data_IF_603142527624
#
_entry.id   IF_603142527624
#
_cell.length_a   1.000
_cell.length_b   1.000
_cell.length_c   1.000
_cell.angle_alpha   90.00
_cell.angle_beta   90.00
_cell.angle_gamma   90.00
#
_symmetry.space_group_name_H-M   'P 1'
#
loop_
_entity.id
_entity.type
_entity.pdbx_description
1 polymer ?
#
# COMPACT_ATOMS: atom_id res chain seq x y z
N UNK A 1 -23.46 -10.30 5.32
CA UNK A 1 -23.20 -8.80 4.57
C UNK A 1 -23.04 -9.21 3.36
N UNK A 2 -23.42 -8.36 2.73
CA UNK A 2 -23.16 -7.63 0.89
C UNK A 2 -21.99 -6.62 0.83
N UNK A 3 -20.68 -6.86 0.38
CA UNK A 3 -19.34 -6.14 0.79
C UNK A 3 -19.26 -5.73 -1.00
N UNK A 4 -19.31 -4.35 -1.22
CA UNK A 4 -18.55 -4.10 -1.94
C UNK A 4 -16.94 -3.76 -1.94
N UNK A 5 -16.32 -3.83 -3.13
CA UNK A 5 -14.33 -4.07 -2.95
C UNK A 5 -14.44 -2.48 -4.40
N UNK A 6 -13.55 -1.89 -4.14
CA UNK A 6 -13.44 -1.05 -5.22
C UNK A 6 -12.13 -1.14 -5.90
N UNK A 7 -11.73 -1.22 -7.11
CA UNK A 7 -10.40 -1.87 -7.13
C UNK A 7 -10.20 -2.86 -8.35
N UNK A 8 -8.43 -3.48 -8.80
CA UNK A 8 -8.77 -3.95 -9.89
C UNK A 8 -6.95 -4.99 -9.84
N UNK A 9 -6.17 -4.36 -8.63
CA UNK A 9 -4.68 -4.56 -8.48
C UNK A 9 -4.59 -6.29 -7.42
N UNK A 10 -3.65 -6.77 -6.54
CA UNK A 10 -3.38 -7.60 -6.05
C UNK A 10 -4.17 -7.68 -4.69
N UNK A 11 -3.45 -6.09 -4.35
CA UNK A 11 -4.28 -5.45 -3.19
C UNK A 11 -6.06 -6.00 -2.70
N UNK A 12 -6.55 -5.56 -3.77
CA UNK A 12 -8.01 -5.20 -4.32
C UNK A 12 -8.42 -7.15 -4.06
N UNK A 13 -7.34 -8.45 -4.81
CA UNK A 13 -7.89 -9.12 -4.78
C UNK A 13 -7.55 -9.91 -3.48
N UNK A 14 -6.49 -10.14 -3.11
CA UNK A 14 -6.36 -9.98 -1.22
C UNK A 14 -7.44 -9.91 -0.41
N UNK A 15 -7.89 -8.80 -0.48
CA UNK A 15 -8.89 -8.26 0.13
C UNK A 15 -10.61 -8.84 -0.01
N UNK A 16 -10.66 -8.99 -1.31
CA UNK A 16 -11.64 -9.69 -1.72
C UNK A 16 -11.45 -11.17 -1.21
N UNK A 17 -10.52 -12.06 -1.30
CA UNK A 17 -9.88 -13.28 -0.85
C UNK A 17 -10.68 -13.52 0.71
N UNK A 18 -9.80 -12.61 0.99
CA UNK A 18 -10.54 -12.46 2.78
C UNK A 18 -11.68 -12.10 3.39
N UNK A 19 -12.51 -11.48 2.54
CA UNK A 19 -13.54 -10.79 2.70
C UNK A 19 -14.81 -12.18 2.31
N UNK A 20 -14.36 -12.80 1.01
CA UNK A 20 -15.19 -13.72 1.07
C UNK A 20 -15.09 -15.47 1.89
N UNK A 21 -14.02 -15.44 2.64
CA UNK A 21 -13.43 -16.14 4.00
C UNK A 21 -14.08 -15.65 5.35
N UNK A 22 -14.70 -14.19 5.14
CA UNK A 22 -15.08 -13.96 6.63
C UNK A 22 -16.36 -14.51 6.67
N UNK A 23 -16.94 -15.44 7.82
CA UNK A 23 -17.82 -16.23 8.12
C UNK A 23 -19.39 -14.94 8.06
N UNK A 24 -19.59 -13.52 8.52
CA UNK A 24 -20.15 -12.89 8.07
C UNK A 24 -20.73 -12.44 6.58
N UNK A 25 -20.19 -12.12 5.58
CA UNK A 25 -20.15 -12.62 4.56
C UNK A 25 -21.14 -13.58 3.54
N UNK A 26 -22.38 -12.78 2.89
CA UNK A 26 -22.99 -13.18 2.28
C UNK A 26 -22.42 -13.46 0.95
N UNK A 27 -22.36 -12.00 0.14
CA UNK A 27 -22.30 -11.70 -1.42
C UNK A 27 -20.83 -10.93 -1.51
N UNK A 28 -19.69 -11.25 -2.42
CA UNK A 28 -19.18 -10.02 -2.49
C UNK A 28 -18.81 -9.52 -3.87
N UNK A 29 -18.75 -8.30 -4.10
CA UNK A 29 -18.67 -7.47 -5.70
C UNK A 29 -17.56 -7.09 -5.76
N UNK A 30 -17.08 -6.47 -7.03
CA UNK A 30 -15.97 -5.88 -7.51
C UNK A 30 -16.34 -4.92 -8.29
N UNK A 31 -15.52 -3.93 -8.24
CA UNK A 31 -15.68 -2.74 -9.49
C UNK A 31 -14.20 -2.21 -9.48
N UNK A 32 -13.40 -2.12 -10.72
CA UNK A 32 -14.06 -2.94 -11.77
C UNK A 32 -13.66 -4.62 -11.86
N UNK A 33 -12.34 -4.62 -10.95
CA UNK A 33 -11.70 -5.87 -10.64
C UNK A 33 -11.12 -6.39 -11.55
N UNK A 34 -10.77 -7.48 -11.41
CA UNK A 34 -9.78 -8.02 -12.90
C UNK A 34 -10.59 -9.80 -13.62
N UNK A 35 -10.30 -10.42 -14.30
CA UNK A 35 -10.95 -11.54 -14.34
C UNK A 35 -10.40 -12.83 -13.38
N UNK A 36 -9.07 -12.71 -12.90
CA UNK A 36 -8.42 -13.31 -11.46
C UNK A 36 -9.71 -13.24 -10.45
N UNK A 37 -10.45 -12.53 -10.45
CA UNK A 37 -11.00 -12.42 -8.98
C UNK A 37 -12.05 -13.26 -8.85
N UNK A 38 -12.60 -13.51 -10.00
CA UNK A 38 -14.32 -14.01 -10.42
C UNK A 38 -14.36 -15.77 -9.57
N UNK A 39 -13.31 -16.48 -8.50
CA UNK A 39 -13.40 -17.44 -7.90
C UNK A 39 -14.31 -16.77 -6.46
N UNK A 40 -13.49 -15.47 -6.21
CA UNK A 40 -14.14 -14.76 -4.64
C UNK A 40 -14.67 -13.66 -4.75
N UNK A 41 -15.52 -13.23 -6.25
CA UNK A 41 -16.26 -12.30 -5.98
C UNK A 41 -17.07 -11.85 -7.68
N UNK A 42 -17.93 -11.03 -7.24
CA UNK A 42 -18.68 -11.19 -8.44
C UNK A 42 -18.36 -9.41 -8.95
N UNK A 43 -17.49 -9.75 -10.53
CA UNK A 43 -17.44 -8.64 -11.22
C UNK A 43 -18.43 -7.95 -11.53
N UNK A 44 -18.34 -6.64 -11.60
CA UNK A 44 -19.54 -5.74 -11.55
C UNK A 44 -18.79 -4.20 -13.04
N UNK A 45 -19.38 -4.33 -13.90
CA UNK A 45 -18.38 -3.54 -15.24
C UNK A 45 -19.35 -1.80 -15.70
N UNK A 46 -19.08 -1.37 -14.10
CA UNK A 46 -19.75 0.05 -14.04
C UNK A 46 -18.61 0.80 -13.34
N UNK A 47 -18.21 2.19 -14.14
CA UNK A 47 -17.48 3.02 -14.27
C UNK A 47 -18.09 4.73 -13.17
N UNK A 48 -17.25 5.51 -12.88
CA UNK A 48 -17.61 6.70 -12.05
C UNK A 48 -18.33 6.33 -11.07
N UNK A 49 -18.29 7.47 -10.18
CA UNK A 49 -18.82 7.30 -8.85
C UNK A 49 -20.20 7.31 -8.56
N UNK A 50 -20.91 7.40 -9.65
CA UNK A 50 -22.20 8.05 -9.84
C UNK A 50 -23.32 6.15 -9.97
N UNK A 51 -22.94 5.64 -10.79
CA UNK A 51 -23.00 4.57 -10.93
C UNK A 51 -22.51 3.70 -9.84
N UNK A 52 -21.55 3.76 -9.32
CA UNK A 52 -21.08 2.57 -8.15
C UNK A 52 -21.85 3.01 -7.08
N UNK A 53 -22.29 4.05 -6.81
CA UNK A 53 -23.37 4.53 -5.93
C UNK A 53 -25.02 4.06 -5.94
N UNK A 54 -25.28 4.07 -7.56
CA UNK A 54 -26.53 3.65 -7.60
C UNK A 54 -26.54 2.05 -7.68
N UNK A 55 -25.25 1.33 -7.44
CA UNK A 55 -25.19 -0.43 -7.56
C UNK A 55 -25.20 -0.30 -6.26
N UNK A 56 -24.45 -0.06 -5.78
CA UNK A 56 -24.16 -0.15 -3.66
C UNK A 56 -25.48 -0.08 -3.26
N UNK A 57 -26.30 1.27 -3.87
CA UNK A 57 -28.07 1.27 -3.15
C UNK A 57 -28.87 0.12 -3.90
N UNK A 58 -28.54 0.12 -5.02
CA UNK A 58 -29.60 -1.29 -5.81
C UNK A 58 -29.48 -2.63 -5.06
N UNK A 59 -27.92 -2.96 -4.95
CA UNK A 59 -27.89 -4.46 -4.63
C UNK A 59 -27.79 -4.43 -2.99
N UNK A 60 -28.34 -3.24 -2.39
CA UNK A 60 -28.38 -3.02 -0.94
C UNK A 60 -26.61 -3.94 -0.41
N UNK A 61 -25.68 -3.07 -0.69
CA UNK A 61 -24.38 -3.11 -0.16
C UNK A 61 -24.64 -2.71 1.19
N UNK A 62 -24.14 -3.21 2.43
CA UNK A 62 -24.13 -3.19 3.63
C UNK A 62 -22.44 -1.92 3.58
N UNK A 63 -21.59 -2.60 3.08
CA UNK A 63 -20.21 -2.02 3.42
C UNK A 63 -19.42 -1.80 1.82
N UNK A 64 -18.74 -0.89 1.37
CA UNK A 64 -18.15 -0.25 0.46
C UNK A 64 -16.78 -0.19 0.67
N UNK A 65 -15.53 -1.18 0.36
CA UNK A 65 -14.27 -0.92 0.72
C UNK A 65 -13.68 -0.23 -0.85
N UNK A 66 -12.58 0.85 -0.32
CA UNK A 66 -12.12 1.26 -1.07
C UNK A 66 -10.34 0.62 -1.49
N UNK A 67 -10.18 0.39 -2.67
CA UNK A 67 -8.49 0.02 -2.76
C UNK A 67 -7.11 1.24 -2.90
N UNK A 68 -7.39 1.64 -4.32
CA UNK A 68 -6.66 2.48 -4.69
C UNK A 68 -7.61 4.05 -3.84
N UNK A 69 -5.98 5.13 -3.93
CA UNK A 69 -6.26 6.31 -3.10
C UNK A 69 -6.86 6.73 -3.95
N UNK A 70 -7.01 6.87 -5.38
CA UNK A 70 -7.75 7.68 -6.28
C UNK A 70 -9.17 8.33 -6.02
N UNK A 71 -9.74 6.82 -5.32
CA UNK A 71 -11.19 7.43 -5.18
C UNK A 71 -11.86 8.10 -3.85
N UNK A 72 -10.33 7.85 -3.26
CA UNK A 72 -10.71 8.77 -1.87
C UNK A 72 -10.64 10.12 -1.76
N UNK A 73 -9.32 10.33 -2.65
CA UNK A 73 -8.86 11.79 -2.63
C UNK A 73 -9.91 12.69 -3.87
N UNK A 74 -10.75 11.30 -4.60
CA UNK A 74 -12.03 12.44 -5.40
C UNK A 74 -12.96 12.44 -4.70
N UNK A 75 -13.57 12.33 -2.92
CA UNK A 75 -14.63 11.68 -2.20
C UNK A 75 -15.46 11.02 -2.54
N UNK A 76 -15.35 9.73 -2.95
CA UNK A 76 -16.33 8.68 -2.98
C UNK A 76 -16.85 8.62 -1.83
N UNK A 77 -15.71 8.63 -0.91
CA UNK A 77 -16.09 8.34 0.84
C UNK A 77 -17.20 9.30 0.99
N UNK A 78 -17.32 10.00 0.77
CA UNK A 78 -18.05 11.52 1.31
C UNK A 78 -19.68 11.13 0.69
N UNK A 79 -19.21 11.04 -0.64
CA UNK A 79 -20.42 10.86 -1.21
C UNK A 79 -21.47 9.52 -0.47
N UNK A 80 -20.70 8.64 -0.42
CA UNK A 80 -21.44 7.45 0.23
C UNK A 80 -21.91 7.74 1.70
N UNK A 81 -21.68 8.66 2.69
CA UNK A 81 -22.02 8.84 3.78
C UNK A 81 -23.14 10.23 3.49
N UNK A 82 -23.06 10.65 2.36
CA UNK A 82 -23.76 11.76 2.19
C UNK A 82 -25.58 10.60 1.58
N UNK A 83 -25.17 9.86 1.33
CA UNK A 83 -26.57 8.91 1.22
C UNK A 83 -26.74 7.43 2.27
N UNK A 84 -25.82 8.11 3.78
CA UNK A 84 -26.26 6.90 4.83
C UNK A 84 -25.78 5.79 4.58
N UNK A 85 -24.69 5.32 3.48
CA UNK A 85 -23.89 4.15 3.49
C UNK A 85 -22.74 3.90 3.74
N UNK A 86 -22.24 2.38 4.53
CA UNK A 86 -20.96 2.37 4.69
C UNK A 86 -19.95 2.45 3.36
N UNK A 87 -18.93 3.05 4.21
CA UNK A 87 -17.56 3.36 3.27
C UNK A 87 -16.72 2.95 4.12
N UNK A 88 -15.59 2.19 4.15
CA UNK A 88 -14.34 1.75 5.08
C UNK A 88 -12.96 2.54 4.09
N UNK A 89 -13.09 3.58 4.23
CA UNK A 89 -11.73 4.42 3.99
C UNK A 89 -12.31 6.33 4.70
N UNK A 90 -11.23 6.98 4.38
CA UNK A 90 -11.00 8.49 4.95
C UNK A 90 -12.16 9.18 3.81
N UNK A 91 -12.64 10.68 4.53
CA UNK A 91 -13.01 11.46 3.32
C UNK A 91 -11.89 11.80 2.72
N UNK A 92 -12.51 12.99 1.58
CA UNK A 92 -11.33 13.36 0.75
C UNK A 92 -10.73 14.55 1.60
N UNK A 93 -10.92 15.05 2.38
CA UNK A 93 -10.13 15.82 3.19
C UNK A 93 -9.14 15.31 4.19
N UNK A 94 -9.49 14.16 4.41
CA UNK A 94 -8.75 12.94 5.43
C UNK A 94 -7.88 12.18 4.59
N UNK A 95 -8.04 12.31 3.37
CA UNK A 95 -7.02 11.23 2.63
C UNK A 95 -6.23 12.37 1.75
N UNK A 96 -6.03 13.35 2.03
CA UNK A 96 -4.48 14.44 1.82
C UNK A 96 -3.85 14.27 2.61
N UNK A 97 -3.84 13.44 3.40
CA UNK A 97 -2.91 12.87 4.27
C UNK A 97 -1.91 12.00 3.51
N UNK A 98 -2.42 11.07 2.49
CA UNK A 98 -1.68 10.95 1.14
C UNK A 98 -1.39 11.42 -0.03
N UNK A 99 -2.90 12.16 -0.36
CA UNK A 99 -2.67 13.16 -1.28
C UNK A 99 -2.25 14.21 -1.42
N UNK A 100 -1.89 14.39 -0.76
CA UNK A 100 -0.76 15.54 -0.49
C UNK A 100 0.71 15.76 0.66
N UNK A 101 1.91 15.37 -0.01
CA UNK A 101 2.93 15.30 1.07
C UNK A 101 3.26 16.76 1.54
N UNK A 102 3.34 17.91 0.93
CA UNK A 102 3.18 19.04 2.01
C UNK A 102 2.37 18.57 3.05
N UNK A 103 0.66 18.59 2.87
CA UNK A 103 0.18 18.45 3.88
C UNK A 103 0.42 17.26 5.24
N UNK A 104 1.10 16.72 5.08
CA UNK A 104 1.26 15.26 5.97
C UNK A 104 2.38 15.89 6.00
N UNK A 105 3.68 16.51 5.44
CA UNK A 105 4.32 17.14 6.55
C UNK A 105 4.02 17.87 7.32
N UNK A 106 3.25 19.30 7.16
CA UNK A 106 2.89 19.68 7.72
C UNK A 106 2.30 19.93 8.64
N UNK A 107 1.64 18.70 8.91
CA UNK A 107 0.59 17.95 9.88
C UNK A 107 1.82 17.85 11.03
N UNK A 108 2.87 16.54 10.48
CA UNK A 108 3.87 16.10 11.20
C UNK A 108 4.65 16.90 11.78
N UNK A 109 4.99 18.13 11.22
CA UNK A 109 5.77 19.33 12.18
C UNK A 109 4.52 19.55 13.40
N UNK A 110 3.81 20.17 12.70
CA UNK A 110 2.76 20.85 13.80
C UNK A 110 2.75 19.93 14.91
N UNK A 111 2.21 18.65 14.59
CA UNK A 111 1.86 17.76 16.08
C UNK A 111 3.26 16.91 16.33
N UNK A 112 4.58 17.30 16.06
CA UNK A 112 5.78 16.96 16.70
C UNK A 112 6.06 15.37 16.46
N UNK A 113 5.14 14.68 14.85
CA UNK A 113 5.38 13.22 14.72
C UNK A 113 6.93 13.33 13.66
N UNK A 114 7.65 12.37 14.61
CA UNK A 114 8.50 12.06 13.67
C UNK A 114 8.87 11.95 12.55
N UNK A 115 9.68 12.83 11.88
CA UNK A 115 9.81 12.53 9.73
C UNK A 115 11.22 13.24 9.74
N UNK A 116 11.22 13.58 8.40
CA UNK A 116 12.88 13.96 7.80
C UNK A 116 12.33 15.34 8.00
N UNK A 117 13.75 16.00 8.12
CA UNK A 117 13.79 17.16 7.88
C UNK A 117 13.45 17.93 6.65
N UNK A 118 12.45 18.91 6.36
CA UNK A 118 11.87 18.84 4.78
C UNK A 118 11.73 20.90 4.55
N UNK A 119 11.57 21.15 3.64
CA UNK A 119 11.05 22.39 3.01
C UNK A 119 10.21 22.12 1.86
N UNK A 120 9.19 22.94 1.61
CA UNK A 120 8.27 23.19 0.64
C UNK A 120 8.11 24.25 -0.04
N UNK A 121 8.39 23.63 -1.91
CA UNK A 121 8.21 24.91 -2.68
C UNK A 121 7.76 25.25 -3.92
N UNK A 122 6.88 26.21 -4.26
CA UNK A 122 6.12 26.78 -5.16
C UNK A 122 7.11 26.66 -6.24
N UNK A 123 8.45 27.49 -5.95
CA UNK A 123 8.92 28.69 -6.64
C UNK A 123 10.12 27.94 -6.91
N UNK A 124 10.52 27.37 -8.41
CA UNK A 124 12.02 26.80 -8.81
C UNK A 124 12.94 28.04 -8.56
N UNK A 125 12.91 29.26 -8.08
CA UNK A 125 14.49 29.38 -8.27
C UNK A 125 14.61 29.93 -6.29
N UNK A 126 13.21 29.98 -5.58
CA UNK A 126 13.55 29.72 -4.45
C UNK A 126 14.22 28.41 -3.77
N UNK A 127 13.47 27.02 -4.80
CA UNK A 127 13.96 25.50 -4.18
C UNK A 127 15.46 25.23 -4.80
N UNK A 128 15.91 25.43 -5.58
CA UNK A 128 17.40 25.96 -6.23
C UNK A 128 18.09 26.63 -5.09
N UNK A 129 17.69 27.87 -5.08
CA UNK A 129 18.81 28.54 -3.86
C UNK A 129 18.64 28.13 -2.57
N UNK A 130 17.80 27.58 -2.03
CA UNK A 130 17.88 26.43 -1.18
C UNK A 130 18.99 25.27 -1.45
N UNK A 131 18.61 24.80 -2.12
CA UNK A 131 19.36 22.97 -2.06
C UNK A 131 20.99 23.70 -2.29
N UNK A 132 20.85 24.89 -3.05
CA UNK A 132 22.53 25.43 -3.09
C UNK A 132 23.18 25.83 -1.67
N UNK A 133 22.56 25.92 -0.96
CA UNK A 133 22.67 26.81 0.73
C UNK A 133 22.85 25.20 1.28
N UNK A 134 22.38 23.61 0.49
CA UNK A 134 22.43 22.66 1.60
C UNK A 134 23.68 21.35 1.02
N UNK A 135 24.61 21.77 1.86
CA UNK A 135 26.09 21.15 1.58
C UNK A 135 25.85 19.56 1.99
N UNK A 136 25.11 19.07 2.36
CA UNK A 136 25.12 17.65 2.88
C UNK A 136 23.82 16.77 1.60
N UNK A 137 24.24 15.96 0.76
CA UNK A 137 23.95 15.00 -0.35
C UNK A 137 24.07 13.48 0.40
N UNK A 138 22.53 12.33 0.34
CA UNK A 138 21.44 12.70 -0.76
C UNK A 138 20.85 13.68 -0.21
N UNK A 139 19.74 14.55 -1.33
CA UNK A 139 18.56 14.93 -1.15
C UNK A 139 17.38 14.15 -1.74
N UNK A 140 16.54 13.94 -1.01
CA UNK A 140 14.68 13.48 -1.57
C UNK A 140 13.86 14.22 -2.17
N UNK A 141 13.87 14.65 -3.44
CA UNK A 141 12.66 15.60 -3.74
C UNK A 141 11.63 14.62 -4.21
N UNK A 142 10.01 15.35 -3.54
CA UNK A 142 9.35 14.95 -4.13
C UNK A 142 8.21 15.73 -4.67
N UNK A 143 7.85 15.46 -5.89
CA UNK A 143 6.14 15.95 -6.19
C UNK A 143 5.44 16.07 -5.05
N UNK A 144 4.41 16.98 -5.06
CA UNK A 144 3.26 16.62 -3.76
C UNK A 144 2.11 16.76 -4.63
N UNK A 145 1.59 15.54 -4.43
CA UNK A 145 0.70 14.57 -4.88
C UNK A 145 0.57 13.37 -5.24
N UNK A 146 -0.08 12.90 -5.55
CA UNK A 146 -0.34 11.32 -5.83
C UNK A 146 0.69 11.48 -6.81
N UNK A 147 1.59 10.74 -7.57
CA UNK A 147 2.69 10.33 -8.67
C UNK A 147 2.95 8.42 -8.58
N UNK A 148 2.35 7.96 -8.29
CA UNK A 148 2.36 6.28 -8.34
C UNK A 148 3.97 5.70 -8.14
N UNK A 149 3.97 6.74 -6.70
CA UNK A 149 6.21 6.49 -6.90
C UNK A 149 6.98 6.66 -7.96
N UNK A 150 6.55 7.32 -9.04
CA UNK A 150 7.50 7.96 -9.96
C UNK A 150 7.75 9.35 -9.51
N UNK A 151 7.04 10.21 -8.26
CA UNK A 151 7.33 11.74 -8.19
C UNK A 151 8.30 11.55 -6.93
N UNK A 152 9.24 10.80 -6.99
CA UNK A 152 10.39 10.93 -6.23
C UNK A 152 11.59 10.78 -6.87
N UNK A 153 12.92 11.33 -6.51
CA UNK A 153 14.03 11.49 -6.54
C UNK A 153 15.04 11.58 -5.65
N UNK A 154 15.78 10.88 -5.16
CA UNK A 154 16.86 10.99 -4.45
C UNK A 154 18.21 11.52 -5.34
N UNK A 155 18.35 12.96 -4.85
CA UNK A 155 19.30 13.37 -5.24
C UNK A 155 20.85 13.30 -4.93
N UNK A 156 21.82 12.47 -5.34
CA UNK A 156 23.36 12.14 -5.12
C UNK A 156 23.92 13.75 -5.05
N UNK A 157 23.58 14.35 -6.06
CA UNK A 157 24.43 15.72 -6.67
C UNK A 157 23.61 16.71 -6.29
N UNK A 158 24.20 17.78 -6.16
CA UNK A 158 23.67 19.60 -6.37
C UNK A 158 22.69 19.25 -7.91
N UNK A 159 23.48 18.89 -8.77
CA UNK A 159 22.62 19.02 -10.19
C UNK A 159 21.64 18.09 -10.37
N UNK A 160 21.76 16.93 -9.89
CA UNK A 160 20.31 15.85 -9.93
C UNK A 160 19.20 16.95 -8.85
N UNK A 161 19.43 17.09 -7.94
CA UNK A 161 18.45 18.02 -6.99
C UNK A 161 17.64 19.44 -8.26
N UNK A 162 18.69 19.48 -8.72
CA UNK A 162 18.71 21.04 -9.15
C UNK A 162 17.64 20.67 -10.67
N UNK A 163 18.15 19.77 -11.25
CA UNK A 163 17.45 18.60 -12.44
C UNK A 163 15.96 18.09 -11.99
N UNK A 164 15.86 17.87 -10.95
CA UNK A 164 14.38 16.92 -10.19
C UNK A 164 13.57 18.40 -9.79
N UNK A 165 14.18 19.12 -9.45
CA UNK A 165 12.90 20.37 -9.06
C UNK A 165 12.80 20.78 -10.12
N UNK A 166 13.29 21.28 -11.62
CA UNK A 166 12.97 21.68 -12.64
C UNK A 166 12.05 20.63 -13.42
N UNK A 167 12.34 19.10 -13.53
CA UNK A 167 11.46 18.58 -13.94
C UNK A 167 10.41 18.65 -13.53
N UNK A 168 10.05 18.51 -12.14
CA UNK A 168 8.63 18.27 -11.51
C UNK A 168 8.14 20.25 -11.11
N UNK A 169 8.73 21.36 -11.30
CA UNK A 169 8.04 22.46 -11.68
C UNK A 169 7.48 22.97 -12.78
N UNK A 170 8.64 22.26 -13.80
CA UNK A 170 8.39 23.11 -14.73
C UNK A 170 7.86 22.28 -15.78
N UNK A 171 8.15 20.73 -15.60
CA UNK A 171 7.31 19.74 -16.31
C UNK A 171 5.84 19.35 -16.16
N UNK A 172 4.98 19.67 -16.66
CA UNK A 172 3.51 19.11 -16.74
C UNK A 172 3.70 17.16 -16.51
N UNK A 173 4.76 17.16 -16.63
CA UNK A 173 4.82 15.35 -16.20
C UNK A 173 3.84 15.01 -15.04
N UNK A 174 3.55 15.78 -14.02
CA UNK A 174 2.68 15.12 -12.74
C UNK A 174 1.57 15.82 -12.83
N UNK A 175 0.68 16.75 -14.16
CA UNK A 175 0.07 17.51 -13.23
C UNK A 175 -0.19 18.54 -12.31
N UNK A 176 -1.58 18.70 -11.71
CA UNK A 176 -1.23 19.19 -10.57
C UNK A 176 -0.86 18.59 -9.57
N UNK A 177 0.22 17.67 -9.22
CA UNK A 177 1.28 17.33 -8.51
C UNK A 177 2.34 17.95 -8.57
N UNK A 178 2.95 18.69 -9.86
CA UNK A 178 3.69 18.88 -9.98
C UNK A 178 3.35 20.62 -10.03
N UNK A 179 2.70 21.18 -8.84
CA UNK A 179 2.74 22.95 -8.84
C UNK A 179 3.89 23.05 -7.24
N UNK A 180 4.20 21.79 -6.48
CA UNK A 180 4.74 21.93 -5.83
C UNK A 180 6.04 21.19 -5.23
N UNK A 181 7.07 21.38 -5.06
CA UNK A 181 7.61 19.85 -4.64
C UNK A 181 8.03 20.39 -3.23
N UNK A 182 8.72 18.87 -2.31
CA UNK A 182 9.18 18.63 -1.18
C UNK A 182 10.44 18.06 -1.17
N UNK A 183 11.09 18.94 -0.52
CA UNK A 183 12.77 18.79 -0.38
C UNK A 183 13.08 18.38 1.04
N UNK A 184 13.79 17.11 1.11
CA UNK A 184 13.48 16.37 2.14
C UNK A 184 15.14 16.09 2.73
N UNK A 185 15.77 15.82 4.05
CA UNK A 185 17.16 15.17 4.03
C UNK A 185 16.96 13.48 3.68
N UNK A 186 17.60 13.24 3.24
CA UNK A 186 18.12 11.39 3.17
C UNK A 186 17.95 10.87 4.33
N UNK A 187 16.59 9.69 4.54
CA UNK A 187 17.06 9.02 6.18
C UNK A 187 18.06 7.81 5.90
N UNK A 188 18.86 7.56 6.64
CA UNK A 188 19.71 6.22 6.23
C UNK A 188 18.55 5.73 8.02
N UNK A 189 18.58 3.99 7.39
CA UNK A 189 17.64 3.00 8.51
C UNK A 189 17.10 2.14 7.49
N UNK A 190 16.81 0.85 8.22
CA UNK A 190 16.10 -0.19 7.67
C UNK A 190 13.94 0.54 7.07
N UNK A 191 13.47 0.33 6.33
CA UNK A 191 12.42 0.35 5.99
C UNK A 191 11.21 -0.40 6.79
N UNK A 192 10.29 -0.10 7.10
CA UNK A 192 8.80 -1.06 7.46
C UNK A 192 8.02 -0.32 7.57
N UNK A 193 6.72 -1.03 6.72
CA UNK A 193 5.18 -0.67 6.85
C UNK A 193 4.26 -1.24 8.00
N UNK A 194 3.57 -0.05 8.80
CA UNK A 194 2.94 -0.32 9.84
C UNK A 194 1.39 0.26 9.35
N UNK A 195 0.20 -0.80 9.12
CA UNK A 195 -0.79 -0.53 9.00
C UNK A 195 -1.32 -0.22 10.52
N UNK A 196 -2.82 0.05 10.64
CA UNK A 196 -3.65 0.09 11.33
C UNK A 196 -4.95 0.66 10.67
N UNK A 197 -6.17 -0.50 11.48
CA UNK A 197 -7.34 0.47 11.57
C UNK A 197 -7.64 1.46 12.57
N UNK A 198 -8.43 2.35 11.89
CA UNK A 198 -9.02 3.46 13.02
C UNK A 198 -10.29 3.48 12.85
N UNK A 199 -11.36 4.14 13.70
CA UNK A 199 -12.78 4.84 13.60
C UNK A 199 -12.41 6.12 13.67
N UNK A 200 -11.43 7.08 13.93
CA UNK A 200 -11.19 8.20 14.19
C UNK A 200 -10.86 8.20 15.78
N UNK A 201 -11.09 7.79 16.35
CA UNK A 201 -10.76 7.18 17.87
C UNK A 201 -10.27 6.25 18.48
N UNK A 202 -10.19 5.25 18.57
CA UNK A 202 -9.57 4.00 18.59
C UNK A 202 -8.71 3.93 17.11
N UNK A 203 -7.43 3.32 17.37
CA UNK A 203 -6.80 2.77 16.83
C UNK A 203 -5.97 0.95 17.24
N UNK A 204 -6.25 0.24 15.82
CA UNK A 204 -5.64 -1.12 16.22
C UNK A 204 -4.81 -1.37 15.44
N UNK A 205 -3.39 -1.16 15.39
CA UNK A 205 -2.64 -2.18 15.02
C UNK A 205 -2.18 -3.11 14.31
N UNK A 206 -2.07 -3.14 13.00
CA UNK A 206 -2.04 -4.85 12.18
C UNK A 206 -0.27 -5.08 12.47
N UNK A 207 -0.21 -6.60 12.14
CA UNK A 207 1.13 -6.97 11.94
C UNK A 207 1.87 -6.07 11.41
N UNK A 208 3.32 -6.25 11.82
CA UNK A 208 4.05 -5.28 10.80
C UNK A 208 4.58 -5.66 9.08
N UNK A 209 5.01 -5.47 8.55
CA UNK A 209 5.30 -5.58 6.94
C UNK A 209 6.73 -4.80 7.00
N UNK A 210 7.30 -5.68 5.44
CA UNK A 210 8.25 -4.84 4.92
C UNK A 210 8.57 -5.55 3.36
N UNK A 211 8.37 -4.32 2.46
CA UNK A 211 8.05 -4.38 1.08
C UNK A 211 9.71 -4.01 0.74
N UNK A 212 9.67 -4.46 -0.64
CA UNK A 212 11.12 -4.69 -1.35
C UNK A 212 10.29 -3.32 -2.87
N UNK A 213 11.11 -2.20 -2.34
CA UNK A 213 10.36 -1.29 -3.54
C UNK A 213 11.41 -0.97 -4.64
N UNK A 214 12.89 -1.97 -5.00
CA UNK A 214 13.75 -2.01 -6.30
C UNK A 214 13.19 -3.02 -6.58
N UNK A 215 13.54 -2.92 -8.06
CA UNK A 215 13.68 -3.70 -9.23
C UNK A 215 13.88 -4.92 -8.85
N UNK A 216 14.80 -5.25 -8.56
CA UNK A 216 16.36 -5.89 -9.07
C UNK A 216 16.55 -6.13 -7.43
N UNK A 217 17.30 -7.69 -7.40
CA UNK A 217 17.86 -8.11 -6.14
C UNK A 217 18.64 -7.37 -6.01
N UNK A 218 19.38 -7.45 -3.71
CA UNK A 218 20.07 -6.41 -3.37
C UNK A 218 19.49 -5.19 -3.34
N UNK A 219 18.16 -4.36 -4.06
CA UNK A 219 17.69 -3.43 -3.43
C UNK A 219 19.03 -2.17 -4.64
N UNK A 220 18.54 -3.06 -5.82
CA UNK A 220 19.05 -2.50 -7.35
C UNK A 220 18.47 -2.08 -7.65
N UNK A 221 18.48 -0.83 -8.85
CA UNK A 221 17.45 -0.71 -9.98
C UNK A 221 16.71 0.29 -9.65
N UNK A 222 15.66 0.32 -10.67
CA UNK A 222 14.36 1.80 -10.43
C UNK A 222 13.82 1.28 -9.34
N UNK A 223 13.09 2.71 -8.85
CA UNK A 223 11.63 2.27 -7.54
C UNK A 223 10.67 1.40 -8.10
N UNK A 224 9.65 0.88 -7.84
CA UNK A 224 8.94 0.21 -8.19
C UNK A 224 7.50 0.76 -7.36
N UNK A 225 6.06 -0.72 -7.27
CA UNK A 225 4.66 -0.07 -6.49
C UNK A 225 5.56 -0.78 -5.41
N UNK A 226 6.74 -1.88 -5.50
CA UNK A 226 6.44 -3.13 -4.45
C UNK A 226 6.75 -4.21 -5.16
N UNK A 227 7.78 -5.40 -5.30
CA UNK A 227 8.23 -6.17 -5.68
C UNK A 227 8.26 -7.43 -4.59
N UNK A 228 7.83 -7.40 -3.80
CA UNK A 228 7.21 -8.48 -2.67
C UNK A 228 7.10 -7.95 -1.60
N UNK A 229 6.91 -8.92 0.17
CA UNK A 229 6.40 -8.24 0.89
C UNK A 229 6.46 -9.39 2.07
N UNK A 230 7.12 -9.00 3.26
CA UNK A 230 6.80 -10.31 4.79
C UNK A 230 6.26 -9.86 5.87
N UNK A 231 5.88 -10.38 6.20
CA UNK A 231 4.69 -10.50 7.76
C UNK A 231 4.71 -11.32 8.47
N UNK A 232 5.33 -11.29 9.97
CA UNK A 232 5.57 -9.91 10.39
C UNK A 232 7.44 -9.06 9.94
N UNK A 233 7.50 -8.17 9.85
CA UNK A 233 8.82 -8.01 9.94
C UNK A 233 9.91 -7.58 10.86
N UNK A 234 10.88 -8.54 10.79
CA UNK A 234 11.48 -8.86 12.18
C UNK A 234 12.43 -7.60 12.32
N UNK A 235 12.15 -6.44 11.95
CA UNK A 235 13.10 -5.18 11.83
C UNK A 235 12.16 -4.64 13.37
N UNK A 236 10.86 -4.57 12.93
CA UNK A 236 10.24 -4.05 14.08
C UNK A 236 9.91 -4.53 15.47
N UNK A 237 10.39 -4.42 16.63
CA UNK A 237 10.41 -5.44 18.24
C UNK A 237 8.94 -4.78 18.44
N UNK A 238 8.82 -5.36 19.88
CA UNK A 238 7.93 -4.74 20.52
C UNK A 238 7.95 -3.77 20.98
N UNK A 239 9.42 -3.43 21.37
CA UNK A 239 9.54 -1.87 21.94
C UNK A 239 9.41 -0.37 21.04
N UNK A 240 9.95 -1.04 19.12
CA UNK A 240 9.13 -0.03 18.17
C UNK A 240 7.96 -0.20 17.91
N UNK A 241 6.73 -1.12 18.42
CA UNK A 241 5.78 -1.12 18.06
C UNK A 241 5.57 -0.26 19.08
N UNK A 242 5.38 -0.14 20.32
CA UNK A 242 5.01 0.25 21.03
C UNK A 242 5.55 2.27 21.20
N UNK A 243 6.99 2.37 20.59
CA UNK A 243 7.20 3.43 20.09
C UNK A 243 6.53 4.31 18.68
N UNK A 244 6.13 3.34 17.84
CA UNK A 244 5.52 3.84 16.06
C UNK A 244 3.96 4.18 16.93
N UNK A 245 3.38 3.38 18.45
CA UNK A 245 2.02 3.50 18.31
C UNK A 245 1.83 5.19 19.36
N UNK A 246 2.74 5.20 20.20
CA UNK A 246 2.83 6.33 21.12
C UNK A 246 3.10 7.40 20.01
N UNK A 247 4.10 7.66 19.53
CA UNK A 247 5.13 8.80 18.97
C UNK A 247 4.64 9.04 17.36
N UNK A 248 3.80 8.32 16.69
CA UNK A 248 3.55 8.28 15.07
C UNK A 248 1.79 7.88 15.18
N UNK A 249 1.30 6.84 15.55
CA UNK A 249 -0.09 6.62 14.65
C UNK A 249 -1.29 7.26 15.47
N UNK A 250 -0.86 7.17 17.15
CA UNK A 250 -1.54 7.80 17.93
C UNK A 250 -1.90 9.33 17.68
N UNK A 251 -0.41 10.05 17.49
CA UNK A 251 -0.58 11.64 17.05
C UNK A 251 -1.39 11.91 15.75
N UNK A 252 -0.87 10.87 14.81
CA UNK A 252 -1.33 11.13 13.33
C UNK A 252 -3.11 11.36 13.64
N UNK A 253 -3.66 10.08 14.07
CA UNK A 253 -5.38 10.28 14.30
C UNK A 253 -5.75 11.61 14.80
N UNK A 254 -4.96 11.81 16.15
CA UNK A 254 -5.77 12.93 16.56
C UNK A 254 -5.42 13.67 16.35
N UNK A 255 -4.59 14.52 15.42
CA UNK A 255 -3.94 15.33 14.85
C UNK A 255 -4.76 15.89 13.54
N UNK A 256 -5.42 14.84 12.94
CA UNK A 256 -6.55 14.59 11.66
C UNK A 256 -7.55 15.03 12.18
N UNK A 257 -7.98 14.60 13.74
CA UNK A 257 -9.43 14.78 13.93
C UNK A 257 -9.66 16.38 14.46
N UNK A 258 -8.06 16.69 15.04
CA UNK A 258 -7.94 18.51 15.33
C UNK A 258 -8.20 19.18 14.32
N UNK A 259 -7.52 18.77 13.38
CA UNK A 259 -7.46 19.83 12.10
C UNK A 259 -8.72 19.86 11.52
N UNK A 260 -10.19 18.73 11.69
CA UNK A 260 -11.43 18.81 11.33
C UNK A 260 -11.81 17.69 10.30
N UNK A 261 -10.92 16.70 10.03
CA UNK A 261 -11.04 16.19 8.87
C UNK A 261 -10.43 14.76 9.86
N UNK A 262 -10.85 13.79 10.54
CA UNK A 262 -11.21 12.85 11.57
C UNK A 262 -10.70 11.35 10.53
N UNK A 263 -9.67 11.02 10.56
CA UNK A 263 -9.50 9.55 9.64
C UNK A 263 -10.25 8.27 10.40
N UNK A 264 -10.84 7.71 9.32
CA UNK A 264 -11.53 6.56 9.12
C UNK A 264 -11.06 5.25 8.57
N UNK A 265 -10.26 4.53 8.87
CA UNK A 265 -10.07 3.18 7.45
C UNK A 265 -8.99 2.73 8.18
N UNK A 266 -8.21 2.29 6.64
CA UNK A 266 -6.52 2.30 7.14
C UNK A 266 -5.63 2.97 6.94
N UNK A 267 -5.11 3.01 8.02
CA UNK A 267 -3.85 4.13 7.80
C UNK A 267 -2.34 3.99 8.09
N UNK A 268 -1.92 3.97 6.83
CA UNK A 268 -0.62 3.10 6.68
C UNK A 268 0.72 4.30 6.91
N UNK A 269 1.31 4.08 7.90
CA UNK A 269 2.68 4.57 8.25
C UNK A 269 3.92 3.78 6.93
N UNK A 270 4.34 4.46 6.37
CA UNK A 270 5.81 3.63 5.89
C UNK A 270 6.42 4.41 7.24
N UNK A 271 7.52 3.65 7.37
CA UNK A 271 9.04 4.22 8.41
C UNK A 271 9.95 3.54 7.61
N UNK A 272 11.28 4.84 8.10
CA UNK A 272 12.55 4.55 8.22
C UNK A 272 12.87 4.32 9.35
N UNK A 273 13.45 3.30 10.03
CA UNK A 273 13.64 2.59 11.01
C UNK A 273 15.51 2.98 11.50
N UNK A 274 15.49 4.21 12.05
CA UNK A 274 16.92 4.96 11.55
C UNK A 274 17.77 4.53 13.15
N UNK A 275 18.68 5.07 13.65
CA UNK A 275 19.75 4.84 14.58
C UNK A 275 18.66 5.71 15.90
N UNK A 276 17.90 7.06 15.43
CA UNK A 276 17.57 7.73 16.45
C UNK A 276 16.33 7.26 16.50
N UNK A 277 15.64 6.48 16.14
CA UNK A 277 14.14 5.52 16.13
C UNK A 277 13.73 5.60 14.93
N UNK A 278 12.23 5.47 14.90
CA UNK A 278 11.11 4.88 13.89
C UNK A 278 10.66 7.04 13.26
N UNK A 279 10.75 7.00 11.85
CA UNK A 279 10.90 8.52 11.17
C UNK A 279 10.09 7.93 10.19
N UNK A 280 8.67 8.71 10.17
CA UNK A 280 7.53 8.43 8.97
C UNK A 280 8.43 9.21 7.78
N UNK A 281 8.68 8.29 6.55
CA UNK A 281 8.65 8.23 5.86
C UNK A 281 7.33 8.94 4.42
N UNK A 282 6.40 8.35 4.84
CA UNK A 282 5.42 9.07 3.84
C UNK A 282 3.94 8.18 4.54
N UNK A 283 2.68 8.79 4.77
CA UNK A 283 1.40 8.23 4.88
C UNK A 283 0.68 7.83 3.44
N UNK A 284 0.14 6.60 3.65
CA UNK A 284 -0.91 6.11 2.90
C UNK A 284 -2.42 6.18 3.94
N UNK A 285 -3.51 6.21 2.50
CA UNK A 285 -5.35 6.39 3.32
C UNK A 285 -5.69 5.42 3.38
N UNK A 286 -4.70 4.15 2.43
CA UNK A 286 -5.55 2.84 2.47
C UNK A 286 -4.55 1.84 2.77
N UNK A 287 -4.66 0.72 2.24
CA UNK A 287 -4.10 -0.27 2.59
C UNK A 287 -2.94 -0.56 1.48
N UNK A 288 -1.68 -0.97 1.97
CA UNK A 288 -0.15 -1.29 1.18
C UNK A 288 -0.64 -2.33 -0.01
N UNK A 289 0.54 -2.22 -1.20
CA UNK A 289 0.41 -3.11 -2.27
C UNK A 289 1.98 -3.41 -2.65
N UNK A 290 2.68 -4.49 -2.25
CA UNK A 290 2.09 -5.75 -1.81
C UNK A 290 1.97 -5.88 -0.37
N UNK A 291 1.48 -5.54 0.29
CA UNK A 291 2.20 -5.45 1.91
C UNK A 291 0.50 -6.46 2.55
N UNK A 292 -0.44 -5.65 1.83
CA UNK A 292 -1.99 -6.93 2.00
C UNK A 292 -1.70 -8.27 1.41
N UNK A 293 -1.21 -8.19 0.83
CA UNK A 293 -1.04 -10.05 0.15
C UNK A 293 -0.12 -10.25 1.16
N UNK A 294 0.78 -10.21 2.27
CA UNK A 294 1.19 -10.46 3.12
C UNK A 294 0.60 -10.72 4.33
N UNK A 295 0.42 -9.69 4.42
CA UNK A 295 -0.77 -9.07 5.96
C UNK A 295 -2.17 -9.54 6.33
N UNK A 296 -3.09 -9.60 5.52
CA UNK A 296 -4.26 -10.07 5.65
C UNK A 296 -4.69 -11.79 5.80
N UNK A 297 -3.58 -12.86 4.57
CA UNK A 297 -3.48 -13.98 5.32
C UNK A 297 -3.07 -14.38 6.69
N UNK A 298 -2.75 -13.80 7.37
CA UNK A 298 -2.19 -13.52 8.85
C UNK A 298 -3.43 -13.18 9.71
N UNK A 299 -4.11 -12.73 9.63
CA UNK A 299 -5.64 -11.88 10.09
C UNK A 299 -6.67 -13.42 10.53
N UNK A 300 -6.85 -13.72 11.44
CA UNK A 300 -8.04 -14.50 12.09
C UNK A 300 -8.99 -13.97 12.24
N UNK A 301 -9.14 -12.94 12.30
CA UNK A 301 -10.52 -12.08 12.81
C UNK A 301 -11.24 -11.73 11.33
N UNK A 302 -12.52 -11.39 12.01
CA UNK A 302 -13.61 -11.36 10.50
C UNK A 302 -13.32 -9.96 9.82
N UNK A 303 -12.66 -9.50 9.08
CA UNK A 303 -12.03 -8.49 7.99
C UNK A 303 -13.76 -7.47 8.01
N UNK A 304 -14.65 -8.14 7.78
CA UNK A 304 -15.92 -6.77 7.36
C UNK A 304 -16.57 -6.50 8.81
N UNK A 305 -16.68 -6.91 9.87
CA UNK A 305 -16.85 -6.94 11.37
C UNK A 305 -16.11 -5.76 11.33
N UNK A 306 -14.47 -5.74 11.98
CA UNK A 306 -13.77 -4.83 12.37
C UNK A 306 -13.89 -3.75 11.06
N UNK A 307 -14.01 -3.47 9.38
CA UNK A 307 -14.43 -2.47 8.84
C UNK A 307 -15.10 -1.85 9.37
N UNK A 308 -16.75 -2.25 9.04
CA UNK A 308 -17.79 -2.14 9.25
C UNK A 308 -18.19 -1.30 11.02
N UNK A 309 -17.22 -1.48 12.36
CA UNK A 309 -17.13 -1.19 13.20
C UNK A 309 -15.91 0.22 12.99
N UNK A 310 -14.86 -0.06 12.29
CA UNK A 310 -14.66 1.62 11.91
C UNK A 310 -15.24 2.59 11.42
N UNK A 311 -16.30 1.83 10.64
CA UNK A 311 -17.33 2.90 9.77
C UNK A 311 -18.20 3.67 10.49
N UNK A 312 -18.46 2.68 11.93
CA UNK A 312 -19.62 3.26 13.08
C UNK A 312 -18.95 3.76 13.93
N UNK A 313 -17.49 3.48 14.31
CA UNK A 313 -16.54 4.10 15.71
C UNK A 313 -16.91 3.56 16.90
N UNK A 314 -17.00 1.84 16.50
CA UNK A 314 -17.50 1.14 17.70
C UNK A 314 -16.01 -0.35 17.70
N UNK A 315 -15.03 0.45 16.91
CA UNK A 315 -13.83 -0.69 16.93
C UNK A 315 -13.34 -0.82 18.08
N UNK A 316 -13.08 0.07 19.14
CA UNK A 316 -12.70 -0.62 20.36
C UNK A 316 -13.48 -1.38 20.86
N UNK A 317 -14.91 -1.89 20.56
CA UNK A 317 -15.59 -3.27 20.86
C UNK A 317 -15.09 -4.69 19.99
N UNK A 318 -14.09 -3.94 18.94
CA UNK A 318 -13.46 -5.22 18.38
C UNK A 318 -12.62 -5.99 19.08
N UNK A 319 -12.35 -7.23 18.66
CA UNK A 319 -11.24 -7.79 19.32
C UNK A 319 -10.42 -8.70 18.35
N UNK A 320 -9.11 -7.86 17.60
CA UNK A 320 -8.46 -8.50 16.54
C UNK A 320 -7.15 -9.36 16.38
N UNK A 321 -7.28 -10.31 16.39
CA UNK A 321 -6.55 -11.55 16.61
C UNK A 321 -6.06 -12.07 15.25
N UNK A 322 -4.78 -12.35 15.25
CA UNK A 322 -3.46 -12.78 14.20
C UNK A 322 -2.61 -14.13 14.57
N UNK A 323 -2.54 -14.69 13.05
CA UNK A 323 -2.41 -16.04 13.46
C UNK A 323 -0.78 -16.10 13.57
N UNK A 324 -0.30 -17.06 14.49
CA UNK A 324 1.39 -17.38 15.34
C UNK A 324 2.05 -17.71 13.87
N UNK A 325 2.19 -16.43 12.58
CA UNK A 325 2.91 -17.77 11.42
C UNK A 325 3.42 -16.50 10.84
N UNK A 326 3.93 -16.36 9.53
CA UNK A 326 4.66 -15.56 8.75
C UNK A 326 3.83 -15.68 7.45
N UNK A 327 3.86 -14.79 6.65
CA UNK A 327 3.63 -14.91 5.30
C UNK A 327 5.20 -14.12 4.52
N UNK A 328 5.02 -14.43 3.39
CA UNK A 328 5.83 -14.17 2.11
C UNK A 328 4.99 -13.91 1.22
N UNK A 329 5.05 -12.66 0.12
CA UNK A 329 4.31 -12.31 -1.02
C UNK A 329 5.74 -12.26 -1.64
N UNK A 330 5.73 -12.21 -3.46
CA UNK A 330 6.54 -12.40 -4.30
C UNK A 330 5.70 -11.53 -5.60
N UNK A 331 6.18 -10.64 -5.56
CA UNK A 331 5.28 -10.24 -6.67
C UNK A 331 5.98 -10.67 -8.54
N UNK A 332 5.24 -10.81 -9.45
CA UNK A 332 5.42 -11.32 -10.98
C UNK A 332 5.36 -10.04 -11.29
N UNK A 333 6.15 -9.76 -12.10
CA UNK A 333 5.98 -8.38 -12.83
C UNK A 333 6.39 -9.13 -14.16
N UNK A 334 6.12 -8.25 -15.62
CA UNK A 334 6.05 -8.58 -17.14
C UNK A 334 7.57 -7.87 -17.43
N UNK A 335 7.59 -7.88 -18.43
CA UNK A 335 8.79 -7.55 -19.06
C UNK A 335 8.87 -5.59 -19.06
N UNK A 336 9.31 -5.05 -18.95
CA UNK A 336 9.97 -3.78 -18.94
C UNK A 336 9.09 -2.92 -18.02
N UNK A 337 8.74 -3.38 -16.99
CA UNK A 337 8.41 -2.77 -15.59
C UNK A 337 9.51 -2.38 -15.04
N UNK A 338 9.45 -1.09 -14.24
CA UNK A 338 8.00 -0.72 -14.19
C UNK A 338 8.10 0.84 -15.03
N UNK A 339 9.43 0.67 -15.83
CA UNK A 339 9.11 1.68 -17.39
C UNK A 339 7.94 1.63 -18.40
N UNK A 340 7.97 0.52 -18.34
CA UNK A 340 7.05 -0.20 -19.54
C UNK A 340 6.67 -1.33 -18.93
N UNK A 341 5.39 -1.71 -19.48
CA UNK A 341 5.02 -3.21 -19.48
C UNK A 341 4.87 -4.27 -20.94
N UNK A 342 4.84 -5.44 -20.98
CA UNK A 342 4.58 -6.25 -22.12
C UNK A 342 3.28 -6.42 -21.64
N UNK A 343 2.07 -6.66 -22.87
CA UNK A 343 0.93 -7.78 -22.52
C UNK A 343 0.50 -8.88 -23.36
N UNK A 344 0.25 -9.51 -23.32
CA UNK A 344 -0.41 -10.66 -24.05
C UNK A 344 -0.01 -12.08 -24.51
N UNK A 345 0.89 -11.97 -23.29
CA UNK A 345 1.93 -13.31 -23.20
C UNK A 345 0.82 -14.41 -22.23
N UNK A 346 0.70 -15.10 -22.40
CA UNK A 346 0.25 -16.63 -21.82
C UNK A 346 0.68 -17.09 -20.61
N UNK A 347 0.22 -17.38 -19.75
CA UNK A 347 0.42 -17.23 -17.61
C UNK A 347 0.04 -18.80 -18.10
N UNK A 348 1.21 -20.01 -17.72
CA UNK A 348 0.96 -21.02 -17.38
C UNK A 348 1.27 -21.24 -15.71
N UNK A 349 0.90 -22.49 -15.35
CA UNK A 349 1.28 -22.76 -13.72
C UNK A 349 0.38 -22.50 -12.97
N UNK A 350 -0.56 -21.64 -13.29
CA UNK A 350 -1.25 -20.96 -11.98
C UNK A 350 -2.08 -22.29 -10.84
N UNK A 351 -2.61 -23.24 -11.80
CA UNK A 351 -3.34 -24.38 -11.11
C UNK A 351 -2.32 -25.29 -10.08
N UNK A 352 -0.75 -25.20 -10.70
CA UNK A 352 0.28 -26.39 -10.37
C UNK A 352 0.95 -25.42 -9.17
N UNK A 353 1.18 -23.95 -8.86
CA UNK A 353 1.02 -23.16 -7.92
C UNK A 353 -0.06 -23.18 -6.63
N UNK A 354 -1.06 -23.25 -6.80
CA UNK A 354 -2.14 -22.95 -5.74
C UNK A 354 -2.11 -24.64 -5.08
N UNK A 355 -1.98 -25.80 -6.02
CA UNK A 355 -1.17 -27.20 -5.71
C UNK A 355 -0.56 -27.35 -4.28
N UNK A 356 0.53 -26.09 -4.59
CA UNK A 356 1.67 -25.89 -3.47
C UNK A 356 1.12 -25.36 -2.18
N UNK A 357 -0.21 -25.27 -1.94
CA UNK A 357 -0.74 -24.35 -0.97
C UNK A 357 -0.49 -22.77 -0.64
N UNK A 358 -0.22 -22.40 -1.97
CA UNK A 358 -0.09 -20.59 -1.97
C UNK A 358 -1.18 -20.26 -2.23
N UNK A 359 -1.12 -19.00 -2.13
CA UNK A 359 -2.29 -17.82 -2.43
C UNK A 359 -1.50 -17.08 -3.70
N UNK A 360 -2.44 -17.23 -4.93
CA UNK A 360 -2.51 -16.68 -6.03
C UNK A 360 -3.08 -15.41 -6.14
N UNK A 361 -2.57 -13.95 -5.93
CA UNK A 361 -3.78 -12.68 -6.28
C UNK A 361 -3.31 -12.36 -7.22
N UNK A 362 -4.01 -12.06 -8.34
CA UNK A 362 -4.26 -11.36 -9.98
C UNK A 362 -4.29 -9.77 -9.73
N UNK A 363 -3.35 -9.22 -10.25
CA UNK A 363 -3.83 -7.81 -10.85
C UNK A 363 -3.85 -7.44 -12.25
N UNK A 364 -2.20 -7.45 -12.56
CA UNK A 364 -2.39 -6.76 -14.23
C UNK A 364 -2.35 -8.29 -15.14
N UNK A 365 -3.66 -8.98 -14.84
CA UNK A 365 -3.96 -10.13 -15.63
C UNK A 365 -4.89 -10.34 -16.40
N UNK A 366 -5.74 -10.39 -17.60
CA UNK A 366 -6.90 -10.82 -18.12
C UNK A 366 -7.01 -12.54 -18.30
N UNK A 367 -8.48 -12.84 -18.79
CA UNK A 367 -9.01 -13.89 -19.02
C UNK A 367 -9.54 -14.18 -20.75
N UNK A 368 -9.13 -15.02 -21.47
CA UNK A 368 -9.16 -15.27 -22.69
C UNK A 368 -9.34 -16.62 -23.26
N UNK A 369 -10.75 -17.09 -23.48
CA UNK A 369 -10.56 -18.88 -23.77
C UNK A 369 -10.25 -19.62 -22.79
N UNK A 370 -10.30 -19.23 -21.30
CA UNK A 370 -10.37 -19.91 -20.38
C UNK A 370 -8.73 -19.78 -19.96
N UNK A 371 -7.85 -19.18 -20.73
CA UNK A 371 -6.40 -19.50 -20.51
C UNK A 371 -6.42 -17.53 -19.80
N UNK A 372 -5.20 -17.39 -18.66
CA UNK A 372 -4.67 -16.11 -18.33
C UNK A 372 -3.89 -15.53 -19.28
N UNK A 373 -3.66 -13.86 -19.15
CA UNK A 373 -2.65 -13.64 -20.19
C UNK A 373 -2.26 -12.15 -19.54
N UNK A 374 -0.95 -11.79 -19.25
CA UNK A 374 -0.38 -10.30 -18.69
C UNK A 374 -0.74 -9.78 -19.28
N UNK A 375 -1.51 -8.57 -18.44
CA UNK A 375 -2.30 -7.43 -19.06
C UNK A 375 -1.70 -6.17 -17.81
N UNK A 376 -0.61 -6.13 -17.85
CA UNK A 376 0.18 -4.78 -16.74
C UNK A 376 1.55 -4.92 -16.27
N UNK A 377 2.22 -4.27 -15.44
CA UNK A 377 3.18 -4.14 -14.97
C UNK A 377 3.35 -5.17 -13.72
N UNK A 378 2.49 -5.28 -12.47
CA UNK A 378 3.02 -6.08 -11.71
C UNK A 378 1.78 -7.07 -12.37
N UNK A 379 1.74 -8.15 -12.52
CA UNK A 379 0.88 -9.21 -12.92
C UNK A 379 0.42 -10.18 -11.76
N UNK A 380 0.79 -10.88 -11.04
CA UNK A 380 0.52 -11.63 -10.04
C UNK A 380 1.65 -11.21 -9.07
N UNK A 381 0.59 -11.82 -7.84
CA UNK A 381 1.19 -12.18 -6.58
C UNK A 381 1.43 -13.33 -5.85
N UNK A 382 2.30 -14.07 -5.35
CA UNK A 382 2.61 -15.35 -4.95
C UNK A 382 2.65 -15.52 -3.32
N UNK A 383 1.66 -15.75 -2.64
CA UNK A 383 1.70 -15.47 -1.22
C UNK A 383 2.17 -16.66 -0.13
N UNK A 384 2.49 -16.95 0.46
CA UNK A 384 2.45 -18.25 1.30
C UNK A 384 2.30 -17.81 3.00
N UNK A 385 1.81 -18.81 3.62
CA UNK A 385 1.77 -18.90 4.91
C UNK A 385 2.73 -19.41 5.69
N UNK A 386 3.27 -19.90 6.89
CA UNK A 386 4.02 -20.79 7.34
C UNK A 386 4.25 -20.39 8.46
N UNK A 387 4.96 -21.41 9.58
CA UNK A 387 5.02 -21.48 11.07
C UNK A 387 6.51 -20.41 11.20
N UNK A 388 7.37 -20.37 10.25
CA UNK A 388 8.48 -19.65 9.73
C UNK A 388 8.83 -18.69 9.08
N UNK A 389 9.30 -17.02 8.97
CA UNK A 389 9.57 -16.91 7.92
C UNK A 389 10.37 -17.50 6.95
N UNK A 390 11.47 -18.45 7.17
CA UNK A 390 11.73 -19.14 6.40
C UNK A 390 11.36 -20.31 5.69
N UNK A 391 10.26 -21.19 6.04
CA UNK A 391 9.08 -21.68 5.73
C UNK A 391 8.32 -21.06 5.00
N UNK A 392 7.57 -19.75 5.12
CA UNK A 392 6.76 -19.14 4.19
C UNK A 392 7.28 -18.34 3.10
N UNK A 393 9.11 -17.97 3.30
CA UNK A 393 9.64 -18.41 2.29
C UNK A 393 9.93 -19.18 0.92
N UNK A 394 9.96 -20.06 1.55
CA UNK A 394 11.16 -21.07 0.90
C UNK A 394 9.62 -21.99 -0.71
N UNK A 395 7.98 -21.86 0.80
CA UNK A 395 7.34 -21.96 0.03
C UNK A 395 5.81 -21.01 -1.14
N UNK A 396 7.41 -20.00 -0.90
CA UNK A 396 6.40 -18.60 -1.99
C UNK A 396 6.76 -19.53 -3.15
N UNK A 397 8.36 -19.58 -3.24
CA UNK A 397 9.43 -19.17 -4.25
C UNK A 397 9.09 -20.86 -5.01
N UNK A 398 8.70 -22.15 -4.07
CA UNK A 398 8.38 -23.18 -4.59
C UNK A 398 7.00 -22.73 -5.81
N UNK A 399 5.52 -22.29 -5.15
CA UNK A 399 4.56 -21.57 -5.96
C UNK A 399 5.27 -20.95 -6.91
N UNK A 400 5.86 -19.54 -6.81
CA UNK A 400 6.64 -19.07 -7.59
C UNK A 400 7.42 -19.87 -9.21
N UNK A 401 7.99 -20.94 -8.43
CA UNK A 401 8.74 -21.93 -9.67
C UNK A 401 7.58 -22.76 -10.45
N UNK A 402 6.67 -22.40 -10.47
CA UNK A 402 5.62 -23.53 -11.33
C UNK A 402 4.94 -22.81 -12.03
N UNK A 403 5.15 -21.21 -12.20
CA UNK A 403 4.22 -20.09 -13.05
C UNK A 403 5.19 -19.71 -13.86
N UNK A 404 4.99 -18.97 -15.62
CA UNK A 404 5.52 -18.55 -16.47
C UNK A 404 4.95 -18.01 -17.02
N UNK A 405 5.81 -17.22 -17.44
CA UNK A 405 5.45 -16.77 -19.07
C UNK A 405 6.69 -16.04 -19.54
N UNK A 406 6.51 -15.33 -21.27
CA UNK A 406 8.06 -14.68 -21.87
C UNK A 406 8.39 -13.11 -20.94
N UNK A 407 9.19 -13.34 -20.55
CA UNK A 407 10.13 -11.91 -20.02
C UNK A 407 9.67 -11.91 -18.63
N UNK A 408 8.93 -12.43 -18.01
CA UNK A 408 8.63 -12.96 -16.98
C UNK A 408 9.93 -12.29 -15.61
N UNK A 409 9.67 -12.12 -14.61
CA UNK A 409 10.44 -11.12 -13.78
C UNK A 409 10.19 -11.06 -12.41
N UNK A 410 11.06 -11.26 -11.40
CA UNK A 410 10.93 -11.14 -10.12
C UNK A 410 12.05 -11.36 -8.91
N UNK A 411 12.08 -10.79 -7.97
CA UNK A 411 13.00 -10.48 -7.14
C UNK A 411 13.23 -12.11 -6.45
N UNK A 412 14.34 -12.57 -6.32
CA UNK A 412 14.54 -13.50 -5.51
C UNK A 412 15.26 -13.76 -4.06
N UNK A 413 15.28 -12.14 -3.66
CA UNK A 413 16.22 -12.02 -2.14
C UNK A 413 14.35 -11.73 -1.55
N UNK A 414 13.43 -11.54 -1.97
CA UNK A 414 12.44 -11.45 -0.52
C UNK A 414 12.26 -12.09 0.69
N UNK A 415 12.30 -11.57 1.54
CA UNK A 415 12.90 -12.13 3.27
C UNK A 415 14.02 -12.21 3.76
N UNK A 416 15.17 -12.08 2.64
CA UNK A 416 16.25 -12.54 3.07
C UNK A 416 16.81 -11.07 3.93
N UNK A 417 16.66 -9.73 4.26
CA UNK A 417 17.10 -8.82 4.91
C UNK A 417 16.17 -9.62 6.06
N UNK A 418 15.18 -9.92 7.03
CA UNK A 418 14.44 -10.59 7.65
C UNK A 418 15.13 -11.42 8.50
N UNK A 419 15.46 -12.62 7.26
CA UNK A 419 16.21 -13.89 7.70
C UNK A 419 17.51 -13.54 8.20
N UNK A 420 18.51 -12.57 7.41
CA UNK A 420 19.88 -12.37 8.29
C UNK A 420 19.60 -11.60 9.37
N UNK A 421 18.32 -10.78 10.02
CA UNK A 421 18.41 -10.03 10.75
C UNK A 421 18.22 -11.02 12.28
N UNK A 422 16.73 -12.14 12.02
CA UNK A 422 16.65 -13.37 12.68
C UNK A 422 18.04 -13.68 13.43
N UNK A 423 18.64 -14.47 11.82
CA UNK A 423 20.43 -15.18 12.49
C UNK A 423 20.89 -14.27 13.50
N UNK A 424 21.12 -12.87 13.30
CA UNK A 424 22.00 -11.79 13.87
C UNK A 424 21.50 -11.94 15.57
N UNK A 425 20.10 -12.53 15.91
CA UNK A 425 19.62 -12.24 16.79
C UNK A 425 19.46 -13.85 18.26
N UNK A 426 20.00 -14.74 17.37
CA UNK A 426 21.00 -16.13 17.66
C UNK A 426 21.82 -15.94 18.14
#
# INVERSE_FOLDING_TARGET
MRVLVIGSGGREHALLWKLAHSPSIKEVYVIPGNDGMTDVAHLIPVKGAEDILDFARLMEVDLTVAGPETVLTEGLADKFAEKGMAFFGPSAAAAQIEGSKSFAKNLMKKYKIPTAAYETFTDEEKAISYIKKRKKYPLVIKADGLASGKGVVIAETEEQAVQAVRGMLEGKTFGSAGESVVIEEFMEGEEASVLCFTDGNTIVPMISAQDHKRISDGDMGANTGGMGAYAPAPVMTKELDKIVYDTILLPAVKAMKKEGCPFKGCLYAGLMITKDGPKVVEFNCRFGDPETEAVLPLLESDLAKIMLACTKGTLKKEKVEWKNACAVDVVLASEGYPATHSSGEEISGLEEAKKTGCLVFHAGSMKKKGRYFVNGGRVLNVAAVAPTLKEARDKAYEGVSKISWRGMQYRHDIADKGLKRLKKRK
#
